data_IF_819099903017
#
_entry.id   IF_819099903017
#
_cell.length_a   1.000
_cell.length_b   1.000
_cell.length_c   1.000
_cell.angle_alpha   90.00
_cell.angle_beta   90.00
_cell.angle_gamma   90.00
#
_symmetry.space_group_name_H-M   'P 1'
#
loop_
_entity.id
_entity.type
_entity.pdbx_description
1 polymer ?
#
# COMPACT_ATOMS: atom_id res chain seq x y z
N UNK A 1 12.93 2.83 6.57
CA UNK A 1 12.99 4.01 5.71
C UNK A 1 14.35 4.58 6.00
N UNK A 2 15.13 4.92 7.12
CA UNK A 2 16.53 5.36 7.17
C UNK A 2 16.71 7.39 6.92
N UNK A 3 15.61 7.10 7.28
CA UNK A 3 15.08 8.88 7.19
C UNK A 3 15.82 10.17 8.13
N UNK A 4 16.69 11.09 7.73
CA UNK A 4 17.64 11.78 8.13
C UNK A 4 16.69 13.01 8.57
N UNK A 5 15.29 13.63 8.17
CA UNK A 5 14.30 14.53 8.46
C UNK A 5 13.25 14.27 8.67
N UNK A 6 12.77 14.78 9.02
CA UNK A 6 10.89 14.74 9.82
C UNK A 6 10.17 15.51 8.59
N UNK A 7 10.90 16.26 7.91
CA UNK A 7 10.08 16.85 6.62
C UNK A 7 10.11 16.00 5.81
N UNK A 8 9.12 15.45 5.08
CA UNK A 8 8.63 14.12 3.49
C UNK A 8 7.85 14.71 3.07
N UNK A 9 7.92 14.40 1.73
CA UNK A 9 6.94 14.31 0.69
C UNK A 9 5.55 12.99 1.31
N UNK A 10 4.52 13.32 1.09
CA UNK A 10 3.47 12.28 0.48
C UNK A 10 2.70 12.25 -0.81
N UNK A 11 2.57 10.99 -1.05
CA UNK A 11 1.33 10.40 -2.29
C UNK A 11 -0.10 10.76 -1.53
N UNK A 12 -0.53 12.13 -1.94
CA UNK A 12 -1.53 12.35 -1.25
C UNK A 12 -3.01 11.62 -1.97
N UNK A 13 -3.60 11.21 -1.65
CA UNK A 13 -5.22 10.31 -2.24
C UNK A 13 -6.12 10.94 -2.18
N UNK A 14 -6.88 11.85 -3.68
CA UNK A 14 -7.54 11.90 -4.13
C UNK A 14 -9.12 11.19 -4.15
N UNK A 15 -10.13 11.57 -3.25
CA UNK A 15 -11.58 10.78 -3.26
C UNK A 15 -11.73 10.70 -4.53
N UNK A 16 -12.46 8.99 -5.05
CA UNK A 16 -13.28 9.36 -6.04
C UNK A 16 -12.14 9.17 -7.32
N UNK A 17 -11.23 9.44 -7.57
CA UNK A 17 -10.12 9.30 -8.65
C UNK A 17 -8.60 8.56 -8.90
N UNK A 18 -7.58 7.98 -9.31
CA UNK A 18 -6.83 7.43 -9.41
C UNK A 18 -5.58 8.81 -9.34
N UNK A 19 -5.50 9.90 -9.74
CA UNK A 19 -4.86 10.48 -9.86
C UNK A 19 -4.24 11.14 -8.14
N UNK A 20 -3.29 11.46 -7.92
CA UNK A 20 -2.57 11.58 -6.79
C UNK A 20 -1.69 12.88 -6.51
N UNK A 21 -2.23 13.94 -5.23
CA UNK A 21 -0.87 15.32 -4.85
C UNK A 21 0.04 15.03 -4.64
N UNK A 22 0.77 16.07 -4.62
CA UNK A 22 1.91 16.21 -3.86
C UNK A 22 1.78 16.59 -3.23
N UNK A 23 1.63 15.74 -1.79
CA UNK A 23 2.08 16.41 -0.50
C UNK A 23 3.32 16.58 0.30
N UNK A 24 3.32 17.21 1.48
CA UNK A 24 4.38 17.21 1.97
C UNK A 24 4.05 17.06 3.67
N UNK A 25 4.61 16.47 4.57
CA UNK A 25 4.21 16.78 5.88
C UNK A 25 5.71 16.15 6.66
N UNK A 26 4.78 16.77 8.02
CA UNK A 26 6.09 16.66 9.26
C UNK A 26 5.15 15.54 10.09
N UNK A 27 6.91 14.56 9.98
CA UNK A 27 6.39 13.00 10.24
C UNK A 27 7.12 12.72 11.68
N UNK A 28 6.53 12.00 12.60
CA UNK A 28 7.63 11.26 13.54
C UNK A 28 8.54 9.96 13.06
N UNK A 29 9.78 9.60 14.09
CA UNK A 29 10.90 8.77 13.49
C UNK A 29 11.13 8.47 14.68
N UNK A 30 11.93 6.62 14.97
CA UNK A 30 12.59 6.48 15.56
C UNK A 30 14.00 6.62 15.44
N UNK A 31 14.82 6.10 16.43
CA UNK A 31 16.28 6.80 16.10
C UNK A 31 17.18 5.50 15.19
N UNK A 32 16.14 4.75 14.56
CA UNK A 32 17.04 4.15 13.22
C UNK A 32 16.28 5.07 11.72
N UNK A 33 15.70 5.77 12.26
CA UNK A 33 15.00 6.58 10.72
C UNK A 33 14.17 6.04 10.17
N UNK A 34 13.06 5.10 10.99
CA UNK A 34 11.96 4.67 10.66
C UNK A 34 10.80 5.41 10.86
N UNK A 35 9.65 5.50 10.08
CA UNK A 35 8.19 5.94 10.45
C UNK A 35 8.11 5.47 11.44
N UNK A 36 7.26 6.38 12.54
CA UNK A 36 6.21 6.02 13.29
C UNK A 36 4.70 6.59 13.03
N UNK A 37 3.89 5.80 13.10
CA UNK A 37 2.70 6.15 12.63
C UNK A 37 1.91 6.98 14.35
N UNK A 38 1.36 7.80 13.59
CA UNK A 38 0.94 8.87 14.25
C UNK A 38 -0.88 8.76 14.11
N UNK A 39 -1.66 8.12 14.94
CA UNK A 39 -3.35 8.19 15.03
C UNK A 39 -3.73 9.32 14.49
N UNK A 40 -3.05 10.72 15.14
CA UNK A 40 -4.04 12.38 14.61
C UNK A 40 -3.42 12.20 13.19
N UNK A 41 -2.75 11.70 12.38
CA UNK A 41 -1.76 12.34 11.36
C UNK A 41 -2.55 10.95 10.26
N UNK A 42 -3.13 11.37 9.19
CA UNK A 42 -3.74 9.80 8.30
C UNK A 42 -2.47 10.28 6.94
N UNK A 43 -1.50 9.62 7.53
CA UNK A 43 -0.64 9.31 6.73
C UNK A 43 0.32 7.93 6.92
N UNK A 44 -0.02 7.02 6.32
CA UNK A 44 0.61 5.34 6.72
C UNK A 44 1.85 5.40 5.75
N UNK A 45 2.42 4.35 5.91
CA UNK A 45 3.62 3.87 5.05
C UNK A 45 3.43 2.39 3.58
N UNK A 46 3.92 3.27 3.13
CA UNK A 46 3.57 2.42 2.12
C UNK A 46 4.72 1.49 1.22
N UNK A 47 4.98 0.32 0.89
CA UNK A 47 6.04 -0.06 0.05
C UNK A 47 5.42 -1.23 -1.09
N UNK A 48 6.58 -0.51 -2.05
CA UNK A 48 6.40 -1.70 -3.43
C UNK A 48 7.13 -2.72 -3.29
N UNK A 49 7.34 -3.95 -3.24
CA UNK A 49 8.48 -5.13 -3.33
C UNK A 49 8.36 -5.56 -4.63
N UNK A 50 9.44 -5.60 -5.33
CA UNK A 50 9.61 -6.60 -6.60
C UNK A 50 9.40 -7.82 -6.39
N UNK A 51 8.80 -8.84 -7.02
CA UNK A 51 8.66 -10.09 -6.82
C UNK A 51 8.83 -11.08 -8.18
N UNK A 52 9.31 -10.17 -9.25
CA UNK A 52 9.00 -11.01 -10.85
C UNK A 52 10.47 -11.87 -10.81
N UNK A 53 11.47 -11.05 -10.56
CA UNK A 53 12.80 -11.39 -10.73
C UNK A 53 14.04 -11.61 -9.55
N UNK A 54 13.10 -11.86 -7.75
CA UNK A 54 13.79 -11.80 -6.92
C UNK A 54 14.99 -10.81 -6.39
N UNK A 55 14.85 -9.60 -6.77
CA UNK A 55 16.01 -8.26 -7.00
C UNK A 55 16.20 -8.27 -5.32
N UNK A 56 15.47 -7.96 -4.94
CA UNK A 56 15.47 -7.67 -3.53
C UNK A 56 15.10 -5.79 -3.18
N UNK A 57 14.45 -5.46 -3.92
CA UNK A 57 13.90 -4.00 -4.35
C UNK A 57 12.78 -4.08 -3.54
N UNK A 58 12.60 -2.90 -2.95
CA UNK A 58 11.53 -2.50 -2.24
C UNK A 58 11.61 -0.87 -2.40
N UNK A 59 10.82 -0.25 -2.55
CA UNK A 59 10.08 1.13 -2.45
C UNK A 59 9.60 1.38 -1.63
N UNK A 60 9.78 2.51 -0.57
CA UNK A 60 8.80 2.84 0.42
C UNK A 60 8.51 4.34 0.10
N UNK A 61 7.46 4.83 0.39
CA UNK A 61 6.85 5.79 0.75
C UNK A 61 5.57 6.10 1.86
N UNK A 62 5.24 7.53 1.89
CA UNK A 62 4.02 7.58 2.55
C UNK A 62 2.90 8.21 1.85
N UNK A 63 1.65 7.62 2.25
CA UNK A 63 0.01 7.49 1.77
C UNK A 63 -0.29 8.72 2.70
N UNK A 64 -1.05 9.48 1.87
CA UNK A 64 -2.04 10.62 2.54
C UNK A 64 -3.40 10.18 2.48
N UNK A 65 -4.59 10.39 3.48
CA UNK A 65 -6.14 10.19 2.60
C UNK A 65 -6.07 8.73 2.61
N UNK A 66 -5.63 7.66 3.25
CA UNK A 66 -6.12 6.25 3.20
C UNK A 66 -7.02 5.73 4.07
N UNK A 67 -6.85 6.40 5.40
CA UNK A 67 -8.15 6.29 6.69
C UNK A 67 -7.23 5.17 7.36
N UNK A 68 -6.63 4.26 6.79
CA UNK A 68 -6.18 3.24 7.91
C UNK A 68 -5.91 3.81 9.11
N UNK A 69 -6.32 3.02 10.35
CA UNK A 69 -5.87 3.23 11.29
C UNK A 69 -5.01 2.11 12.35
N UNK A 70 -5.72 1.04 12.12
CA UNK A 70 -4.35 -0.37 12.36
C UNK A 70 -4.33 -0.70 11.48
N UNK A 71 -3.28 -2.19 11.70
CA UNK A 71 -3.21 -3.63 10.65
C UNK A 71 -2.67 -2.77 9.18
N UNK A 72 -2.12 -3.49 8.09
CA UNK A 72 -1.72 -3.10 6.69
C UNK A 72 -3.37 -3.81 5.72
N UNK A 73 -3.12 -3.52 4.68
CA UNK A 73 -3.57 -4.00 3.73
C UNK A 73 -2.14 -4.33 2.52
N UNK A 74 -2.66 -5.58 1.59
CA UNK A 74 -1.32 -5.88 0.55
C UNK A 74 -2.63 -6.74 -0.46
N UNK A 75 -2.00 -5.74 -1.93
CA UNK A 75 -2.43 -6.30 -3.01
C UNK A 75 -1.43 -6.54 -3.96
N UNK A 76 -1.31 -7.68 -5.16
CA UNK A 76 -0.59 -8.00 -5.83
C UNK A 76 -0.93 -7.21 -7.08
N UNK A 77 -1.97 -6.92 -7.27
CA UNK A 77 -2.29 -6.33 -8.43
C UNK A 77 -2.15 -4.18 -8.68
N UNK A 78 -0.89 -4.25 -8.49
CA UNK A 78 -0.55 -3.28 -8.56
C UNK A 78 -0.10 -2.74 -9.84
N UNK A 79 -0.81 -1.91 -10.28
CA UNK A 79 -0.62 -1.56 -11.72
C UNK A 79 0.67 -0.34 -12.30
N UNK A 80 1.12 -0.92 -13.06
CA UNK A 80 1.11 -1.79 -14.42
C UNK A 80 2.28 -3.03 -14.46
N UNK A 81 3.44 -2.73 -13.04
CA UNK A 81 4.49 -3.89 -13.01
C UNK A 81 3.96 -4.99 -12.10
N UNK A 82 2.49 -4.97 -11.59
CA UNK A 82 2.28 -5.99 -10.79
C UNK A 82 3.04 -6.65 -9.30
N UNK A 83 4.10 -5.63 -8.86
CA UNK A 83 4.47 -6.11 -7.63
C UNK A 83 3.39 -5.90 -6.34
N UNK A 84 4.19 -6.25 -5.83
CA UNK A 84 3.42 -6.56 -4.27
C UNK A 84 3.29 -4.67 -4.01
N UNK A 85 2.09 -4.55 -3.75
CA UNK A 85 1.96 -3.27 -2.72
C UNK A 85 1.27 -3.22 -1.53
N UNK A 86 2.18 -2.76 -0.12
CA UNK A 86 1.76 -2.91 0.71
C UNK A 86 0.99 -1.48 1.30
N UNK A 87 0.37 -1.48 2.24
CA UNK A 87 0.12 0.07 3.05
C UNK A 87 -0.12 -0.72 4.36
N UNK A 88 0.27 0.11 5.35
CA UNK A 88 0.49 -0.24 6.76
C UNK A 88 0.74 0.75 7.93
N UNK A 89 0.07 0.90 8.95
CA UNK A 89 0.52 1.38 10.41
C UNK A 89 1.67 1.09 10.59
N UNK A 90 2.31 -0.39 10.74
CA UNK A 90 3.73 -0.58 11.37
C UNK A 90 4.18 -1.47 10.35
N UNK A 91 5.90 -1.47 10.74
CA UNK A 91 6.35 -3.06 9.81
C UNK A 91 6.10 -4.43 10.06
N UNK A 92 5.54 -4.85 10.96
CA UNK A 92 5.08 -6.11 11.55
C UNK A 92 4.23 -6.93 10.43
N UNK A 93 2.75 -5.93 10.67
CA UNK A 93 1.46 -6.56 10.20
C UNK A 93 2.05 -6.00 8.13
N UNK A 94 2.62 -4.86 7.71
CA UNK A 94 2.93 -5.70 6.68
C UNK A 94 3.92 -6.23 6.23
N UNK A 95 4.54 -6.94 7.10
CA UNK A 95 5.27 -7.89 6.54
C UNK A 95 4.68 -9.36 6.95
N UNK A 96 3.93 -9.52 7.69
CA UNK A 96 2.71 -10.45 7.92
C UNK A 96 1.77 -10.55 6.21
N UNK A 97 1.08 -9.33 5.76
CA UNK A 97 0.51 -9.22 4.86
C UNK A 97 0.91 -9.64 3.45
N UNK A 98 2.68 -9.34 3.29
CA UNK A 98 3.19 -9.09 2.28
C UNK A 98 3.70 -11.20 2.38
N UNK A 99 3.93 -11.58 3.74
CA UNK A 99 4.03 -13.05 3.97
C UNK A 99 2.76 -14.03 3.38
N UNK A 100 1.79 -13.50 3.50
CA UNK A 100 0.38 -13.95 3.38
C UNK A 100 0.20 -14.07 1.55
N UNK A 101 0.08 -12.90 1.31
CA UNK A 101 0.28 -13.10 -0.05
C UNK A 101 1.70 -14.13 -1.27
N UNK A 102 2.73 -14.10 -0.34
CA UNK A 102 3.92 -15.08 -1.22
C UNK A 102 2.66 -16.56 -1.04
N UNK A 103 1.96 -16.42 0.44
CA UNK A 103 2.26 -18.04 1.00
C UNK A 103 0.71 -18.57 -0.22
N UNK A 104 -0.09 -17.53 -0.41
CA UNK A 104 -1.92 -17.98 -1.20
C UNK A 104 -0.99 -17.42 -2.74
N UNK A 105 -0.29 -17.14 -3.17
CA UNK A 105 0.61 -16.64 -4.75
C UNK A 105 -0.08 -15.75 -5.21
N UNK A 106 -0.36 -14.87 -4.40
CA UNK A 106 -0.57 -13.39 -4.64
C UNK A 106 -2.34 -12.94 -4.43
N UNK A 107 -2.43 -12.18 -4.56
CA UNK A 107 -4.23 -11.46 -4.76
C UNK A 107 -4.26 -10.50 -3.79
N UNK A 108 -5.10 -10.61 -2.26
CA UNK A 108 -5.60 -9.90 -1.35
C UNK A 108 -5.31 -9.80 -0.02
N UNK A 109 -4.55 -8.84 0.79
CA UNK A 109 -4.72 -9.68 2.01
C UNK A 109 -4.72 -8.31 3.01
N UNK A 110 -5.43 -8.54 4.33
CA UNK A 110 -5.58 -7.49 5.14
C UNK A 110 -5.06 -8.39 6.39
N UNK A 111 -4.29 -7.83 7.18
CA UNK A 111 -3.84 -8.13 8.49
C UNK A 111 -3.62 -6.96 9.77
N UNK A 112 -4.27 -7.45 10.66
CA UNK A 112 -3.58 -6.97 12.21
C UNK A 112 -3.29 -7.74 13.26
N UNK A 113 -2.33 -7.17 13.88
CA UNK A 113 -1.65 -8.05 14.98
C UNK A 113 -0.69 -9.03 14.68
N UNK A 114 -0.13 -9.20 13.56
CA UNK A 114 0.28 -10.16 13.00
C UNK A 114 -0.69 -11.42 12.54
N UNK A 115 -1.88 -10.95 12.53
CA UNK A 115 -2.87 -12.08 11.74
C UNK A 115 -3.50 -11.65 10.60
N UNK A 116 -3.71 -12.71 10.08
CA UNK A 116 -4.72 -12.63 8.93
C UNK A 116 -6.29 -12.33 9.22
N UNK A 117 -6.70 -11.21 9.01
CA UNK A 117 -7.81 -11.26 9.10
C UNK A 117 -9.08 -11.63 7.94
N UNK A 118 -8.28 -11.34 6.59
CA UNK A 118 -9.66 -11.59 5.09
C UNK A 118 -8.10 -11.99 4.29
N UNK A 119 -8.50 -12.45 3.38
CA UNK A 119 -7.75 -13.29 2.27
C UNK A 119 -8.43 -13.62 0.85
N UNK A 120 -8.11 -13.07 -0.54
CA UNK A 120 -8.25 -13.40 -1.56
C UNK A 120 -7.32 -14.00 -1.97
N UNK A 121 -7.03 -15.10 -2.40
CA UNK A 121 -5.89 -16.01 -3.05
C UNK A 121 -5.90 -15.46 -4.91
N UNK A 122 -5.19 -14.75 -5.27
CA UNK A 122 -5.06 -14.64 -6.99
C UNK A 122 -3.99 -15.69 -7.62
N UNK A 123 -4.14 -17.10 -7.34
CA UNK A 123 -2.92 -18.14 -7.89
C UNK A 123 -2.42 -18.14 -9.18
N UNK A 124 -3.56 -17.26 -10.16
CA UNK A 124 -3.37 -17.05 -11.52
C UNK A 124 -2.46 -16.07 -11.74
N UNK A 125 -0.87 -16.25 -11.86
CA UNK A 125 0.09 -14.60 -11.68
C UNK A 125 -0.62 -13.59 -10.44
N UNK A 126 -0.93 -14.02 -9.79
CA UNK A 126 -1.17 -12.96 -8.62
C UNK A 126 -1.85 -11.79 -9.30
N UNK A 127 -2.81 -12.34 -10.15
CA UNK A 127 -3.70 -11.28 -10.93
C UNK A 127 -5.47 -11.81 -10.54
N UNK A 128 -5.71 -13.61 -11.71
CA UNK A 128 -6.89 -14.08 -11.28
C UNK A 128 -6.90 -15.46 -10.29
N UNK A 129 -8.18 -15.34 -10.29
CA UNK A 129 -8.68 -16.30 -9.03
C UNK A 129 -9.11 -17.81 -9.82
N UNK A 130 -8.69 -18.92 -9.55
CA UNK A 130 -9.13 -20.05 -9.69
C UNK A 130 -10.41 -20.57 -9.39
N UNK A 131 -11.01 -19.81 -8.47
CA UNK A 131 -12.41 -20.10 -8.02
C UNK A 131 -13.47 -19.43 -8.77
N UNK A 132 -14.54 -19.85 -7.95
CA UNK A 132 -16.27 -19.12 -8.83
C UNK A 132 -16.21 -18.33 -8.46
N UNK A 133 -17.24 -16.76 -9.45
CA UNK A 133 -16.89 -15.18 -9.30
C UNK A 133 -17.98 -15.20 -8.04
N UNK A 134 -18.91 -15.62 -7.93
CA UNK A 134 -20.12 -15.50 -6.66
C UNK A 134 -18.83 -15.81 -5.07
N UNK A 135 -18.14 -17.02 -4.69
CA UNK A 135 -17.45 -17.05 -3.78
C UNK A 135 -16.01 -16.13 -3.56
N UNK A 136 -15.51 -15.08 -4.94
CA UNK A 136 -14.89 -14.39 -4.91
C UNK A 136 -15.36 -13.28 -4.46
N UNK A 137 -16.49 -13.02 -5.18
CA UNK A 137 -17.22 -11.69 -5.17
C UNK A 137 -18.03 -11.49 -3.35
N UNK A 138 -17.72 -12.60 -2.50
CA UNK A 138 -18.54 -12.56 -1.69
C UNK A 138 -17.14 -12.82 -0.17
N UNK A 139 -16.32 -13.04 -0.44
CA UNK A 139 -14.86 -12.95 -0.12
C UNK A 139 -14.27 -11.52 0.06
N UNK A 140 -14.48 -10.45 -1.52
CA UNK A 140 -14.36 -9.21 -1.31
C UNK A 140 -14.87 -7.87 -0.71
N UNK A 141 -16.63 -8.43 -0.36
CA UNK A 141 -17.99 -8.19 0.62
C UNK A 141 -17.11 -8.14 2.23
N UNK A 142 -16.83 -9.49 2.40
CA UNK A 142 -16.07 -9.73 3.68
C UNK A 142 -14.68 -8.77 4.38
N UNK A 143 -13.70 -8.79 2.79
CA UNK A 143 -13.02 -7.97 2.85
C UNK A 143 -12.70 -6.44 3.19
N UNK A 144 -14.03 -5.92 2.44
CA UNK A 144 -14.16 -4.61 1.98
C UNK A 144 -14.71 -4.47 3.80
N UNK A 145 -15.55 -4.71 4.01
CA UNK A 145 -16.12 -4.81 5.21
C UNK A 145 -15.47 -5.03 6.74
N UNK A 146 -14.48 -5.97 6.80
CA UNK A 146 -13.22 -6.20 7.70
C UNK A 146 -12.18 -4.60 7.57
N UNK A 147 -12.09 -4.15 5.98
CA UNK A 147 -11.20 -3.16 6.10
C UNK A 147 -11.47 -1.49 6.67
N UNK A 148 -12.89 -1.57 6.47
CA UNK A 148 -13.13 -0.31 7.12
C UNK A 148 -13.65 -0.23 8.57
N UNK A 149 -14.50 -1.33 8.94
CA UNK A 149 -14.88 -1.40 10.32
C UNK A 149 -14.08 -1.94 11.24
N UNK A 150 -12.59 -2.62 10.95
CA UNK A 150 -12.09 -3.31 11.76
C UNK A 150 -10.47 -2.74 11.68
N UNK A 151 -9.82 -1.91 10.58
CA UNK A 151 -8.85 -1.66 10.36
C UNK A 151 -8.93 0.07 10.25
N UNK A 152 -10.37 0.48 9.58
CA UNK A 152 -10.60 1.86 9.68
C UNK A 152 -10.06 2.68 8.53
N UNK A 153 -10.15 1.55 7.35
CA UNK A 153 -9.92 2.09 5.90
C UNK A 153 -11.02 3.19 5.57
N UNK A 154 -10.72 4.48 5.29
CA UNK A 154 -11.79 5.54 5.01
C UNK A 154 -13.44 5.05 4.02
N UNK A 155 -13.93 5.31 4.31
CA UNK A 155 -15.28 5.22 3.19
C UNK A 155 -15.19 6.18 1.97
N UNK A 156 -14.22 7.20 1.84
CA UNK A 156 -14.25 8.18 0.73
C UNK A 156 -12.93 6.96 -0.35
N UNK A 157 -12.61 6.02 0.22
CA UNK A 157 -11.32 5.43 -0.35
C UNK A 157 -11.73 3.97 -0.74
N UNK A 158 -11.12 3.84 -1.78
CA UNK A 158 -11.56 2.12 -2.07
C UNK A 158 -10.37 1.22 -1.93
N UNK A 159 -10.48 0.47 -0.76
CA UNK A 159 -9.84 -0.19 -0.17
C UNK A 159 -8.70 -1.11 -1.31
N UNK A 160 -8.84 -1.37 -2.36
CA UNK A 160 -7.80 -2.03 -2.99
C UNK A 160 -7.19 -1.28 -4.29
N UNK A 161 -8.55 -0.61 -4.78
CA UNK A 161 -8.43 -0.05 -6.04
C UNK A 161 -7.49 1.37 -6.22
N UNK A 162 -7.29 2.20 -4.36
CA UNK A 162 -6.85 2.91 -4.40
C UNK A 162 -5.19 2.35 -4.29
N UNK A 163 -4.98 1.56 -3.80
CA UNK A 163 -3.52 0.32 -3.66
C UNK A 163 -3.07 0.53 -5.19
N UNK A 164 -4.30 -0.25 -5.89
CA UNK A 164 -3.61 -1.08 -7.21
C UNK A 164 -2.85 0.21 -8.45
N UNK A 165 -3.32 1.87 -7.74
CA UNK A 165 -2.76 2.64 -8.60
C UNK A 165 -2.14 3.99 -7.99
N UNK A 166 -1.48 3.56 -6.66
CA UNK A 166 -0.05 4.12 -6.06
C UNK A 166 0.94 3.94 -6.85
N UNK A 167 1.18 2.70 -7.82
CA UNK A 167 2.51 2.22 -8.39
C UNK A 167 2.35 2.60 -9.74
N UNK A 168 1.37 3.20 -10.25
CA UNK A 168 1.65 3.39 -12.08
C UNK A 168 1.93 4.73 -12.53
N UNK A 169 2.97 4.85 -12.68
CA UNK A 169 4.23 5.37 -13.17
C UNK A 169 3.56 6.69 -14.36
N UNK A 170 2.61 6.12 -14.55
CA UNK A 170 2.04 6.78 -16.15
C UNK A 170 0.70 8.14 -15.45
N UNK A 171 0.67 8.11 -14.56
CA UNK A 171 -0.84 9.21 -13.87
C UNK A 171 0.06 9.92 -12.95
N UNK A 172 -0.79 11.11 -13.20
CA UNK A 172 -0.06 12.15 -12.13
C UNK A 172 -0.01 12.26 -10.75
N UNK A 173 0.12 12.44 -9.97
CA UNK A 173 1.73 13.24 -9.41
C UNK A 173 2.72 12.52 -8.96
N UNK A 174 2.44 12.18 -8.02
CA UNK A 174 3.48 11.00 -6.87
C UNK A 174 3.19 9.66 -7.31
N UNK A 175 3.91 8.75 -7.57
CA UNK A 175 3.48 7.32 -7.47
C UNK A 175 4.91 6.62 -7.16
N UNK A 176 4.76 5.46 -6.09
CA UNK A 176 5.89 4.56 -6.05
C UNK A 176 6.03 2.94 -6.95
N UNK A 177 7.48 3.17 -7.15
CA UNK A 177 7.72 1.91 -7.55
C UNK A 177 9.03 1.28 -6.81
N UNK A 178 9.13 -0.17 -7.11
CA UNK A 178 10.03 -0.55 -5.95
C UNK A 178 11.36 -0.26 -6.25
N UNK A 179 11.77 0.52 -6.89
CA UNK A 179 12.99 1.39 -6.62
C UNK A 179 12.86 2.53 -6.25
N UNK A 180 11.69 3.07 -5.65
CA UNK A 180 11.45 4.65 -5.13
C UNK A 180 10.52 5.32 -5.51
N UNK A 181 10.41 6.36 -4.85
CA UNK A 181 9.07 7.70 -4.92
C UNK A 181 8.90 7.99 -6.18
N UNK A 182 8.73 8.36 -7.27
CA UNK A 182 8.89 8.93 -8.53
C UNK A 182 7.90 9.75 -9.08
N UNK A 183 8.30 11.02 -9.28
CA UNK A 183 7.29 12.17 -9.88
C UNK A 183 7.11 12.34 -11.28
N UNK A 184 6.07 11.66 -11.51
CA UNK A 184 5.38 11.59 -13.20
C UNK A 184 5.30 13.09 -13.66
N UNK A 185 5.14 13.98 -12.99
CA UNK A 185 5.47 15.47 -13.63
C UNK A 185 6.46 15.78 -14.03
N UNK A 186 7.61 15.38 -13.17
CA UNK A 186 9.31 15.73 -13.07
C UNK A 186 10.03 14.82 -13.85
N UNK A 187 9.35 13.47 -14.25
CA UNK A 187 9.60 12.54 -14.74
C UNK A 187 11.23 12.01 -14.19
N UNK A 188 11.33 11.84 -12.87
CA UNK A 188 12.70 11.50 -12.55
C UNK A 188 12.31 10.94 -10.93
N UNK A 189 12.90 9.64 -10.12
CA UNK A 189 12.83 9.76 -8.79
C UNK A 189 13.34 11.10 -7.84
N UNK A 190 12.32 11.06 -6.81
CA UNK A 190 12.36 11.74 -5.87
C UNK A 190 12.69 11.17 -4.14
N UNK A 191 13.34 11.92 -3.63
CA UNK A 191 13.65 11.15 -2.75
C UNK A 191 12.83 11.38 -1.79
N UNK A 192 12.48 11.13 -1.08
CA UNK A 192 11.09 10.66 0.39
C UNK A 192 10.68 12.11 0.87
N UNK A 193 12.24 12.66 1.40
CA UNK A 193 12.46 13.80 2.11
C UNK A 193 12.76 14.84 1.28
N UNK A 194 12.09 15.78 2.31
CA UNK A 194 12.36 17.46 1.51
C UNK A 194 14.07 17.91 1.89
#
# INVERSE_FOLDING_TARGET
MHLTSDQVRTIDILPGGVVTEKGQASIRRDDRGDFIYDPQADIVKVAVVERHHGTGNVGLGLLRGYGLKRGAVAVSIAHDSHNIIVAGTNNGDMAAAVKALETQKGGMAIVLDGQVLAAIPLPIAGLMSDQPAAAVDAAMDELYAKAHHILGVSDEVDVIMTLCFMSLPVIPKLKLLDTGLFDVEAFDFVPVEL
#
